data_IF_943785032835
#
_entry.id   IF_943785032835
#
_cell.length_a   1.000
_cell.length_b   1.000
_cell.length_c   1.000
_cell.angle_alpha   90.00
_cell.angle_beta   90.00
_cell.angle_gamma   90.00
#
_symmetry.space_group_name_H-M   'P 1'
#
loop_
_entity.id
_entity.type
_entity.pdbx_description
1 polymer ?
#
# COMPACT_ATOMS: atom_id res chain seq x y z
N UNK A 1 -21.27 -3.33 10.98
CA UNK A 1 -21.01 -4.47 10.26
C UNK A 1 -20.76 -5.88 10.15
N UNK A 2 -21.25 -6.69 9.93
CA UNK A 2 -21.07 -8.05 10.08
C UNK A 2 -19.71 -8.48 9.19
N UNK A 3 -18.73 -9.16 9.78
CA UNK A 3 -17.28 -9.93 9.50
C UNK A 3 -17.94 -10.31 7.94
N UNK A 4 -19.02 -11.36 7.49
CA UNK A 4 -19.45 -11.68 6.27
C UNK A 4 -19.93 -10.48 5.02
N UNK A 5 -20.85 -9.12 6.03
CA UNK A 5 -20.76 -8.09 4.74
C UNK A 5 -19.64 -7.68 4.56
N UNK A 6 -18.94 -7.38 5.17
CA UNK A 6 -17.51 -6.54 5.14
C UNK A 6 -16.53 -7.71 4.27
N UNK A 7 -16.81 -8.90 4.18
CA UNK A 7 -16.01 -10.17 3.51
C UNK A 7 -16.85 -9.42 1.76
N UNK A 8 -18.46 -9.55 1.73
CA UNK A 8 -19.22 -9.09 0.67
C UNK A 8 -18.64 -8.28 -0.49
N UNK A 9 -18.67 -6.66 0.47
CA UNK A 9 -18.25 -5.76 0.31
C UNK A 9 -16.80 -5.44 -0.82
N UNK A 10 -15.79 -6.10 0.49
CA UNK A 10 -14.47 -6.30 -0.08
C UNK A 10 -14.20 -6.90 -1.47
N UNK A 11 -15.03 -8.52 -1.75
CA UNK A 11 -14.67 -8.77 -2.41
C UNK A 11 -15.59 -8.56 -3.99
N UNK A 12 -16.85 -7.77 -3.77
CA UNK A 12 -17.10 -6.78 -4.94
C UNK A 12 -16.39 -5.69 -4.93
N UNK A 13 -15.34 -5.23 -4.37
CA UNK A 13 -14.25 -3.76 -4.70
C UNK A 13 -13.08 -4.70 -5.33
N UNK A 14 -12.79 -5.84 -5.30
CA UNK A 14 -11.83 -6.81 -5.95
C UNK A 14 -12.42 -6.96 -7.34
N UNK A 15 -13.12 -7.34 -7.37
CA UNK A 15 -14.21 -7.89 -8.58
C UNK A 15 -14.07 -6.58 -9.27
N UNK A 16 -14.06 -5.65 -9.18
CA UNK A 16 -14.17 -4.67 -9.64
C UNK A 16 -12.81 -4.43 -10.41
N UNK A 17 -11.75 -4.87 -9.91
CA UNK A 17 -10.83 -4.84 -10.54
C UNK A 17 -10.07 -5.22 -11.67
N UNK A 18 -9.74 -4.93 -13.37
CA UNK A 18 -9.22 -5.33 -13.65
C UNK A 18 -8.14 -6.76 -14.05
N UNK A 19 -8.36 -7.24 -14.45
CA UNK A 19 -7.06 -8.25 -13.93
C UNK A 19 -6.07 -8.64 -15.01
N UNK A 20 -4.65 -8.45 -14.71
CA UNK A 20 -3.24 -8.10 -15.10
C UNK A 20 -3.11 -9.79 -15.77
N UNK A 21 -3.42 -10.76 -15.87
CA UNK A 21 -2.81 -12.18 -16.16
C UNK A 21 -1.86 -11.87 -15.08
N UNK A 22 -1.59 -11.73 -14.00
CA UNK A 22 -0.37 -11.81 -12.84
C UNK A 22 0.27 -12.95 -13.10
N UNK A 23 1.85 -12.91 -13.63
CA UNK A 23 2.81 -14.45 -13.12
C UNK A 23 3.05 -14.41 -11.79
N UNK A 24 2.93 -13.91 -10.69
CA UNK A 24 3.25 -13.79 -9.07
C UNK A 24 5.04 -13.55 -9.39
N UNK A 25 4.93 -12.93 -9.99
CA UNK A 25 7.21 -11.99 -9.85
C UNK A 25 6.75 -11.09 -8.96
N UNK A 26 5.88 -10.42 -8.29
CA UNK A 26 5.67 -9.22 -7.69
C UNK A 26 6.54 -9.21 -6.49
N UNK A 27 7.57 -10.39 -6.08
CA UNK A 27 8.10 -10.08 -4.71
C UNK A 27 9.03 -9.42 -4.46
N UNK A 28 10.62 -8.96 -5.62
CA UNK A 28 11.01 -8.03 -5.85
C UNK A 28 10.51 -6.25 -5.84
N UNK A 29 9.31 -6.01 -5.70
CA UNK A 29 8.42 -4.79 -5.95
C UNK A 29 7.59 -4.95 -4.38
N UNK A 30 7.07 -6.26 -3.28
CA UNK A 30 6.48 -6.22 -2.25
C UNK A 30 7.96 -5.30 -0.87
N UNK A 31 6.34 -4.63 -0.50
CA UNK A 31 6.49 -3.21 0.39
C UNK A 31 5.61 -3.81 1.41
N UNK A 32 6.02 -2.22 2.39
CA UNK A 32 4.91 -1.76 3.23
C UNK A 32 3.73 -1.29 2.60
N UNK A 33 2.44 -2.61 3.10
CA UNK A 33 0.83 -2.36 2.66
C UNK A 33 0.14 -2.29 3.48
N UNK A 34 -0.30 -1.05 3.53
CA UNK A 34 -1.84 -0.15 3.76
C UNK A 34 -2.85 -1.64 3.03
N UNK A 35 -3.47 -1.60 4.49
CA UNK A 35 -4.90 -2.48 4.08
C UNK A 35 -6.00 -2.21 5.35
N UNK A 36 -6.92 -2.84 5.06
CA UNK A 36 -8.09 -2.59 5.83
C UNK A 36 -8.22 -3.51 6.79
N UNK A 37 -8.30 -3.04 8.25
CA UNK A 37 -8.57 -4.32 9.20
C UNK A 37 -8.83 -5.52 9.10
N UNK A 38 -9.89 -5.76 8.57
CA UNK A 38 -10.92 -6.67 7.78
C UNK A 38 -9.67 -7.55 6.65
N UNK A 39 -9.04 -7.30 5.64
CA UNK A 39 -7.84 -7.07 4.94
C UNK A 39 -6.94 -8.23 6.15
N UNK A 40 -6.32 -7.48 6.82
CA UNK A 40 -5.24 -7.78 7.71
C UNK A 40 -5.80 -9.29 8.41
N UNK A 41 -7.27 -9.19 9.11
CA UNK A 41 -7.79 -10.27 9.59
C UNK A 41 -8.42 -11.66 8.10
N UNK A 42 -8.24 -11.62 7.57
CA UNK A 42 -8.61 -12.18 6.51
C UNK A 42 -7.22 -13.53 6.15
N UNK A 43 -5.75 -12.63 6.13
CA UNK A 43 -4.52 -12.57 5.76
C UNK A 43 -4.08 -13.90 7.40
N UNK A 44 -4.36 -12.71 8.54
CA UNK A 44 -4.27 -14.03 9.45
C UNK A 44 -4.73 -14.68 9.43
N UNK A 45 -6.04 -15.48 9.22
CA UNK A 45 -6.93 -16.47 9.26
C UNK A 45 -6.16 -17.42 8.53
N UNK A 46 -5.46 -16.65 7.35
CA UNK A 46 -4.41 -17.48 6.53
C UNK A 46 -3.12 -18.27 7.63
N UNK A 47 -3.25 -17.71 9.02
CA UNK A 47 -1.66 -18.21 9.99
C UNK A 47 -0.55 -16.95 9.10
N UNK A 48 -0.60 -16.11 8.69
CA UNK A 48 0.33 -15.00 7.89
C UNK A 48 -0.16 -13.82 8.82
N UNK A 49 1.17 -13.58 9.36
CA UNK A 49 0.56 -12.20 10.45
C UNK A 49 1.35 -10.71 9.53
N UNK A 50 1.64 -10.14 8.48
CA UNK A 50 2.05 -8.80 8.18
C UNK A 50 1.67 -7.61 9.31
N UNK A 51 2.95 -7.28 9.49
CA UNK A 51 2.96 -6.12 10.28
C UNK A 51 2.34 -4.87 9.36
N UNK A 52 1.70 -3.96 10.72
CA UNK A 52 1.31 -3.05 10.38
C UNK A 52 1.90 -1.72 9.14
N UNK A 53 1.20 -1.20 8.51
CA UNK A 53 2.18 -0.59 7.19
C UNK A 53 3.58 0.58 7.76
N UNK A 54 2.13 0.87 9.08
CA UNK A 54 3.70 2.11 9.47
C UNK A 54 4.50 1.41 9.94
N UNK A 55 4.51 0.50 10.77
CA UNK A 55 5.84 -0.37 11.27
C UNK A 55 6.58 -1.27 10.29
N UNK A 56 6.13 -1.53 9.52
CA UNK A 56 6.75 -1.61 8.38
C UNK A 56 7.46 -0.75 7.81
N UNK A 57 7.12 0.14 7.42
CA UNK A 57 7.45 1.28 6.93
C UNK A 57 8.76 2.19 7.80
N UNK A 58 8.79 2.17 9.50
CA UNK A 58 9.27 2.67 10.35
C UNK A 58 10.80 1.40 10.13
N UNK A 59 10.15 0.10 10.15
CA UNK A 59 11.40 -1.14 9.51
C UNK A 59 12.61 -0.71 8.42
N UNK A 60 11.94 -1.05 7.14
CA UNK A 60 12.21 -0.36 6.34
C UNK A 60 13.26 0.98 6.49
N UNK A 61 12.38 2.04 6.82
CA UNK A 61 13.64 3.29 7.16
C UNK A 61 14.82 3.14 7.87
N UNK A 62 14.82 2.41 9.05
CA UNK A 62 15.75 2.44 9.95
C UNK A 62 16.69 1.13 9.39
N UNK A 63 16.64 0.35 8.98
CA UNK A 63 17.29 -0.72 8.20
C UNK A 63 17.48 -0.71 7.16
N UNK A 64 16.71 -0.24 6.22
CA UNK A 64 16.75 -0.19 4.73
C UNK A 64 16.73 -1.50 4.69
N UNK A 65 15.71 -2.24 4.59
CA UNK A 65 15.03 -3.59 4.31
C UNK A 65 13.65 -4.08 4.93
N UNK A 66 12.94 -4.33 4.17
CA UNK A 66 12.05 -4.90 4.74
C UNK A 66 11.28 -6.16 3.44
N UNK A 67 10.98 -7.56 3.85
CA UNK A 67 10.47 -7.93 2.94
C UNK A 67 8.84 -9.13 3.61
N UNK A 68 8.11 -8.76 3.03
CA UNK A 68 7.20 -9.33 3.17
C UNK A 68 6.52 -10.59 4.12
N UNK A 69 6.23 -10.58 5.11
CA UNK A 69 6.01 -11.92 5.98
C UNK A 69 5.23 -13.15 5.24
N UNK A 70 4.62 -12.82 3.86
CA UNK A 70 3.49 -13.31 3.13
C UNK A 70 4.26 -14.02 2.42
N UNK A 71 5.61 -13.90 1.94
CA UNK A 71 6.75 -14.10 0.59
C UNK A 71 7.35 -15.50 1.45
N UNK A 72 6.53 -16.45 -0.02
CA UNK A 72 7.56 -18.03 0.72
C UNK A 72 7.63 -18.29 -0.42
N UNK A 73 9.09 -18.71 -0.80
CA UNK A 73 9.27 -19.30 -1.38
C UNK A 73 9.69 -18.84 -3.09
N UNK A 74 9.55 -17.52 -3.28
CA UNK A 74 9.53 -16.20 -4.21
C UNK A 74 8.23 -16.26 -4.73
N UNK A 75 7.06 -16.50 -3.95
CA UNK A 75 5.56 -16.62 -4.30
C UNK A 75 4.66 -15.74 -2.88
N UNK A 76 3.79 -15.45 -3.24
CA UNK A 76 2.96 -14.62 -1.62
C UNK A 76 2.09 -15.91 -1.35
N UNK A 77 2.41 -16.32 -0.57
CA UNK A 77 1.47 -17.49 0.40
C UNK A 77 0.32 -17.31 0.10
N UNK A 78 -0.65 -16.08 0.64
CA UNK A 78 -1.85 -15.27 0.76
C UNK A 78 -2.68 -14.77 -0.40
N UNK A 79 -1.94 -14.93 -1.85
CA UNK A 79 -2.08 -14.63 -3.18
C UNK A 79 -4.04 -14.18 -2.98
N UNK A 80 -4.30 -15.45 -2.79
CA UNK A 80 -6.22 -15.22 -2.80
C UNK A 80 -6.94 -14.34 -1.88
N UNK A 81 -6.40 -13.91 -0.74
CA UNK A 81 -6.49 -12.82 0.09
C UNK A 81 -5.47 -11.66 0.57
N UNK A 82 -5.51 -11.30 -0.75
CA UNK A 82 -4.38 -10.54 -0.90
C UNK A 82 -5.36 -8.78 -0.59
N UNK A 83 -4.46 -7.70 0.29
CA UNK A 83 -5.50 -6.56 0.42
C UNK A 83 -5.62 -5.66 -1.14
N UNK A 84 -6.54 -4.53 -1.03
CA UNK A 84 -6.72 -3.99 -2.17
C UNK A 84 -5.64 -3.48 -3.14
N UNK A 85 -4.95 -3.03 -2.26
CA UNK A 85 -3.25 -2.19 -2.95
C UNK A 85 -2.60 -3.22 -3.57
N UNK A 86 -2.61 -4.62 -3.54
CA UNK A 86 -2.12 -5.45 -4.14
C UNK A 86 -3.05 -5.73 -5.44
N UNK A 87 -4.15 -5.65 -4.90
CA UNK A 87 -5.08 -5.88 -6.15
C UNK A 87 -4.52 -4.89 -7.49
N UNK A 88 -4.63 -3.79 -7.38
CA UNK A 88 -4.59 -2.29 -7.72
C UNK A 88 -2.88 -2.43 -8.53
N UNK A 89 -2.32 -3.29 -8.25
CA UNK A 89 -1.09 -3.56 -8.86
C UNK A 89 -0.78 -4.74 -9.86
N UNK A 90 -0.44 -3.25 -10.75
CA UNK A 90 -0.47 -3.72 -12.48
C UNK A 90 -1.65 -3.51 -13.42
N UNK A 91 -2.66 -3.43 -12.59
CA UNK A 91 -4.12 -2.59 -12.95
C UNK A 91 -4.38 -1.00 -12.84
N UNK A 92 -3.49 -0.65 -12.65
CA UNK A 92 -3.94 1.06 -12.38
C UNK A 92 -2.56 1.98 -13.19
N UNK A 93 -2.74 2.99 -14.02
CA UNK A 93 -2.16 3.85 -14.58
C UNK A 93 -0.71 4.56 -14.05
N UNK A 94 -0.93 4.62 -12.48
CA UNK A 94 0.54 4.89 -11.86
C UNK A 94 1.20 3.40 -11.05
N UNK A 95 0.64 2.27 -11.62
CA UNK A 95 1.18 0.92 -11.02
C UNK A 95 1.27 0.24 -11.94
N UNK A 96 1.75 0.45 -13.42
CA UNK A 96 2.24 -0.43 -14.04
C UNK A 96 2.96 -2.03 -13.56
N UNK A 97 2.78 -2.99 -13.99
CA UNK A 97 3.58 -4.18 -13.56
C UNK A 97 5.19 -4.25 -14.20
N UNK A 98 5.96 -4.17 -13.54
CA UNK A 98 7.26 -4.11 -14.01
C UNK A 98 7.68 -5.22 -15.26
N UNK A 99 7.01 -6.49 -15.09
CA UNK A 99 6.72 -7.90 -15.98
C UNK A 99 6.34 -8.27 -16.88
N UNK A 100 5.19 -6.76 -17.55
CA UNK A 100 4.72 -6.39 -18.31
C UNK A 100 3.27 -7.31 -18.25
N UNK A 101 3.10 -7.35 -17.26
CA UNK A 101 1.17 -8.30 -16.63
C UNK A 101 0.47 -6.87 -17.12
N UNK A 102 -0.33 -7.06 -17.66
CA UNK A 102 -1.55 -5.78 -17.91
C UNK A 102 -2.99 -6.65 -18.31
N UNK A 103 -3.87 -5.98 -18.11
CA UNK A 103 -5.33 -6.19 -18.22
C UNK A 103 -5.46 -6.13 -19.67
N UNK A 104 -6.39 -6.95 -20.30
CA UNK A 104 -6.65 -7.00 -21.61
C UNK A 104 -7.66 -5.58 -22.24
N UNK A 105 -8.16 -5.33 -21.51
CA UNK A 105 -8.96 -3.56 -21.33
C UNK A 105 -8.20 -2.97 -20.71
N UNK A 106 -7.17 -2.62 -20.78
CA UNK A 106 -6.14 -2.10 -20.11
C UNK A 106 -6.23 -1.25 -18.69
N UNK A 107 -4.86 -0.56 -18.47
CA UNK A 107 -5.21 0.23 -17.02
C UNK A 107 -5.99 0.61 -16.85
N UNK A 108 -6.73 0.79 -15.35
CA UNK A 108 -7.39 1.56 -14.74
C UNK A 108 -6.86 3.28 -14.68
N UNK A 109 -7.81 4.22 -14.72
CA UNK A 109 -7.42 5.40 -14.51
C UNK A 109 -6.98 5.41 -12.91
N UNK A 110 -5.93 6.31 -12.87
CA UNK A 110 -5.84 6.57 -11.20
C UNK A 110 -6.66 7.24 -10.77
N UNK A 111 -7.43 7.97 -10.83
CA UNK A 111 -8.40 8.53 -10.30
C UNK A 111 -9.56 7.25 -9.02
N UNK A 112 -9.76 6.57 -10.10
CA UNK A 112 -10.60 4.98 -10.14
C UNK A 112 -9.86 4.46 -9.35
N UNK A 113 -8.72 3.94 -9.72
CA UNK A 113 -7.86 3.39 -8.17
C UNK A 113 -7.70 3.69 -7.48
N UNK A 114 -7.20 5.01 -7.21
CA UNK A 114 -7.50 5.67 -5.80
C UNK A 114 -8.92 5.39 -5.37
N UNK A 115 -10.05 6.13 -5.97
CA UNK A 115 -11.16 5.35 -5.35
C UNK A 115 -12.14 4.07 -5.05
N UNK A 116 -11.06 3.42 -5.70
CA UNK A 116 -11.55 2.13 -5.17
C UNK A 116 -10.65 1.62 -3.79
N UNK A 117 -9.41 2.34 -3.68
CA UNK A 117 -8.95 2.10 -2.37
C UNK A 117 -9.14 2.80 -1.40
N UNK A 118 -9.91 3.98 -1.59
CA UNK A 118 -10.77 4.57 -0.86
C UNK A 118 -11.54 3.66 -0.46
N UNK A 119 -12.21 3.54 -0.99
CA UNK A 119 -13.34 2.42 -0.47
C UNK A 119 -13.17 1.46 -0.11
N UNK A 120 -12.23 0.87 -0.07
CA UNK A 120 -11.38 -0.61 0.51
C UNK A 120 -11.04 -0.58 1.77
N UNK A 121 -10.55 0.91 2.27
CA UNK A 121 -10.21 0.72 3.80
C UNK A 121 -11.08 1.47 4.19
N UNK A 122 -12.12 2.04 3.76
CA UNK A 122 -13.53 2.49 4.04
C UNK A 122 -14.57 1.43 5.11
N UNK A 123 -14.89 0.05 4.51
CA UNK A 123 -15.48 -1.16 4.46
C UNK A 123 -15.20 -1.67 6.49
N UNK A 124 -16.53 -0.99 6.79
CA UNK A 124 -16.83 -1.17 7.95
C UNK A 124 -16.69 -0.14 8.79
N UNK A 125 -16.17 1.06 8.52
CA UNK A 125 -16.19 2.59 9.18
C UNK A 125 -17.66 2.88 9.66
N UNK A 126 -18.09 3.41 10.76
CA UNK A 126 -19.19 3.55 11.49
C UNK A 126 -19.92 4.77 10.40
N UNK A 127 -19.12 5.83 9.53
CA UNK A 127 -19.31 6.57 8.23
C UNK A 127 -18.88 6.34 7.55
N UNK A 128 -19.40 5.47 6.45
CA UNK A 128 -18.62 5.41 5.12
C UNK A 128 -18.95 6.41 4.64
N UNK A 129 -17.81 6.39 3.16
CA UNK A 129 -17.83 7.51 1.71
C UNK A 129 -19.04 7.08 1.53
N UNK A 130 -20.11 8.35 1.23
CA UNK A 130 -21.16 8.16 0.36
C UNK A 130 -20.30 8.57 -1.16
N UNK A 131 -21.09 8.33 -1.49
CA UNK A 131 -21.47 9.16 -3.42
C UNK A 131 -20.90 10.32 -3.59
N UNK A 132 -21.28 11.09 -3.20
CA UNK A 132 -20.75 12.36 -3.08
C UNK A 132 -19.34 12.39 -3.21
N UNK A 133 -19.26 12.38 -1.52
CA UNK A 133 -17.94 12.10 -0.91
C UNK A 133 -16.65 11.51 -2.15
N UNK A 134 -17.09 10.10 -2.65
CA UNK A 134 -16.27 9.65 -3.38
C UNK A 134 -16.51 10.12 -5.26
N UNK A 135 -16.90 10.87 -5.72
CA UNK A 135 -17.00 11.94 -6.57
C UNK A 135 -16.33 13.43 -6.90
N UNK A 136 -16.15 13.55 -4.88
CA UNK A 136 -14.93 15.18 -5.02
C UNK A 136 -13.81 14.33 -4.67
N UNK A 137 -13.51 13.29 -4.25
CA UNK A 137 -12.42 12.36 -4.25
C UNK A 137 -11.61 12.21 -5.53
N UNK A 138 -12.45 11.60 -6.60
CA UNK A 138 -12.43 11.53 -8.32
C UNK A 138 -11.95 12.69 -8.21
N UNK A 139 -12.32 14.03 -8.35
CA UNK A 139 -12.87 15.12 -9.19
C UNK A 139 -11.07 15.27 -8.82
N UNK A 140 -10.80 15.25 -7.53
CA UNK A 140 -9.56 15.89 -6.88
C UNK A 140 -8.14 14.91 -7.65
N UNK A 141 -8.28 13.53 -7.89
CA UNK A 141 -7.35 12.97 -8.44
C UNK A 141 -7.29 12.84 -10.26
N UNK A 142 -8.47 13.75 -10.83
CA UNK A 142 -8.37 13.94 -12.13
C UNK A 142 -8.14 15.35 -12.18
N UNK A 143 -7.91 15.82 -10.90
CA UNK A 143 -7.15 17.76 -11.31
C UNK A 143 -5.13 17.29 -11.31
N UNK A 144 -5.03 17.91 -12.92
CA UNK A 144 -3.56 17.66 -13.19
C UNK A 144 -2.24 18.38 -12.25
N UNK A 145 -2.95 19.63 -11.40
CA UNK A 145 -2.56 20.44 -10.30
C UNK A 145 -1.78 19.94 -9.02
N UNK A 146 -3.44 18.93 -8.56
CA UNK A 146 -2.89 17.96 -7.40
C UNK A 146 -2.28 17.19 -7.76
N UNK A 147 -2.36 16.01 -9.02
CA UNK A 147 -1.45 15.25 -9.29
C UNK A 147 0.17 15.61 -9.37
N UNK A 148 -0.11 16.87 -10.26
CA UNK A 148 1.86 17.32 -9.51
C UNK A 148 2.32 17.61 -8.03
N UNK A 149 1.08 18.15 -7.66
CA UNK A 149 1.49 18.85 -6.23
C UNK A 149 1.79 17.57 -5.40
N UNK A 150 0.88 16.71 -5.53
CA UNK A 150 0.93 15.02 -4.78
C UNK A 150 2.07 14.54 -4.89
N UNK A 151 2.53 14.45 -6.53
CA UNK A 151 4.11 13.89 -7.38
C UNK A 151 5.17 14.39 -6.43
N UNK A 152 5.60 15.86 -6.19
CA UNK A 152 6.21 16.73 -5.80
C UNK A 152 5.99 16.21 -4.40
N UNK A 153 5.15 16.35 -3.24
CA UNK A 153 4.84 15.96 -2.31
C UNK A 153 6.02 14.28 -1.75
N UNK A 154 5.08 13.43 -2.70
CA UNK A 154 6.10 12.20 -2.99
C UNK A 154 7.33 12.37 -2.83
N UNK A 155 7.52 12.87 -3.46
CA UNK A 155 8.85 13.10 -3.96
C UNK A 155 10.20 13.26 -3.00
N UNK A 156 9.80 14.28 -2.67
CA UNK A 156 10.02 15.19 -1.41
C UNK A 156 10.33 14.37 -0.33
N UNK A 157 9.03 13.67 0.11
CA UNK A 157 9.15 12.82 1.29
C UNK A 157 9.36 11.82 1.19
N UNK A 158 10.04 11.11 -0.04
CA UNK A 158 10.02 9.91 0.02
C UNK A 158 11.81 9.62 0.77
N UNK A 159 11.44 8.45 1.66
CA UNK A 159 12.77 8.59 2.10
C UNK A 159 14.36 8.26 1.56
N UNK A 160 13.86 7.92 0.55
CA UNK A 160 15.73 7.85 -0.37
C UNK A 160 15.69 9.23 -1.23
N UNK A 161 14.77 10.02 -0.92
CA UNK A 161 15.22 11.54 -1.61
C UNK A 161 15.57 12.51 -0.68
N UNK A 162 14.77 12.27 0.38
CA UNK A 162 15.45 13.33 1.88
C UNK A 162 15.48 12.25 3.21
N UNK A 163 16.17 11.54 3.47
CA UNK A 163 16.06 10.55 4.76
C UNK A 163 15.94 11.32 6.04
N UNK A 164 16.67 12.38 6.31
CA UNK A 164 17.07 12.92 7.43
C UNK A 164 15.19 14.10 7.41
N UNK A 165 14.43 14.51 6.46
CA UNK A 165 13.65 15.18 6.74
C UNK A 165 12.72 14.11 6.82
N UNK A 166 12.50 12.90 6.37
CA UNK A 166 11.67 11.77 6.56
C UNK A 166 11.57 11.38 8.13
N UNK A 167 13.11 11.29 8.51
CA UNK A 167 13.19 10.90 9.99
C UNK A 167 12.59 11.93 10.79
N UNK A 168 12.81 13.13 10.37
CA UNK A 168 12.42 14.14 11.69
C UNK A 168 10.66 14.17 12.11
N UNK A 169 10.47 14.41 10.22
CA UNK A 169 8.53 14.25 10.35
C UNK A 169 8.46 12.27 11.11
N UNK A 170 8.74 11.43 10.79
CA UNK A 170 8.75 10.22 11.83
C UNK A 170 8.54 10.60 12.96
N UNK A 171 9.73 11.17 13.16
CA UNK A 171 9.87 11.03 15.19
C UNK A 171 8.33 12.07 15.29
N UNK A 172 8.35 13.67 14.40
CA UNK A 172 7.72 14.59 15.22
C UNK A 172 5.85 13.97 15.35
N UNK A 173 5.69 13.07 14.36
CA UNK A 173 4.32 12.01 14.39
C UNK A 173 4.54 11.04 15.49
N UNK A 174 5.54 10.61 15.52
CA UNK A 174 5.77 9.14 16.64
C UNK A 174 5.22 10.03 17.76
N UNK A 175 5.72 10.50 18.27
CA UNK A 175 5.18 11.59 19.55
C UNK A 175 3.53 11.63 19.31
N UNK A 176 2.71 12.43 18.42
CA UNK A 176 1.47 12.33 18.00
C UNK A 176 0.24 11.24 18.44
N UNK A 177 1.34 10.11 17.58
CA UNK A 177 0.51 8.88 17.53
C UNK A 177 1.05 7.95 19.39
N UNK A 178 2.04 8.28 20.00
CA UNK A 178 2.76 7.62 21.52
C UNK A 178 3.36 6.81 21.05
N UNK A 179 4.09 6.98 20.18
CA UNK A 179 5.66 6.00 19.53
C UNK A 179 6.61 6.57 20.61
N UNK A 180 7.82 5.66 21.26
CA UNK A 180 9.42 5.95 21.01
C UNK A 180 9.90 5.45 19.55
N UNK A 181 10.68 6.42 19.26
CA UNK A 181 11.60 5.35 18.29
C UNK A 181 12.61 4.81 18.89
N UNK A 182 13.85 4.35 19.06
CA UNK A 182 15.05 4.18 19.78
C UNK A 182 16.22 4.85 18.50
N UNK A 183 17.33 5.38 19.25
CA UNK A 183 18.21 6.38 18.90
C UNK A 183 18.93 5.16 18.05
N UNK A 184 18.99 5.20 16.86
CA UNK A 184 20.17 4.74 16.13
C UNK A 184 20.49 5.59 14.80
N UNK A 185 21.62 5.88 14.67
CA UNK A 185 22.53 6.94 13.65
C UNK A 185 22.02 6.04 12.38
N UNK A 186 21.87 7.18 11.27
CA UNK A 186 21.74 6.46 9.67
C UNK A 186 23.41 6.09 9.23
N UNK A 187 24.04 5.65 10.26
CA UNK A 187 25.56 6.23 9.46
C UNK A 187 27.00 5.25 9.66
N UNK A 188 26.48 3.89 9.57
CA UNK A 188 26.81 2.83 9.71
C UNK A 188 26.66 1.93 8.92
N UNK A 189 26.92 1.31 7.73
CA UNK A 189 26.62 -0.57 6.83
C UNK A 189 27.29 0.02 5.77
N UNK A 190 27.72 0.82 4.73
CA UNK A 190 27.60 0.87 3.74
C UNK A 190 29.30 0.11 3.07
N UNK A 191 29.57 -0.81 4.23
CA UNK A 191 30.61 -1.60 3.89
C UNK A 191 31.01 -3.29 4.06
N UNK A 192 29.70 -3.84 3.60
CA UNK A 192 29.66 -5.66 3.23
C UNK A 192 29.21 -5.74 2.46
N UNK A 193 28.76 -5.25 1.17
CA UNK A 193 28.12 -5.79 -0.22
C UNK A 193 29.23 -5.71 -0.54
N UNK A 194 31.13 -5.50 -0.71
CA UNK A 194 32.02 -5.78 -2.00
C UNK A 194 32.20 -7.16 -1.55
N UNK A 195 31.94 -8.19 -2.06
CA UNK A 195 32.56 -9.77 -1.89
C UNK A 195 32.03 -10.23 -2.76
#
# INVERSE_FOLDING_TARGET
MKRSDMDAALDELYAAVPQPGCKGLCVDSCGPVGMNPREHQRIRERGVKIPHHRDALAQLIETGDYTCPALKDGQCSVYDVRPMSCHLWGAVESMPCPYGCRPEEGLLPDAEGHALLAQSLDVGKPDPLDAEQLGRLKQRFDDPNFRRTLKEYVQENRPAANPEKTLERWRSKAADYGFSMPAGTAGERQRRWRG
#
